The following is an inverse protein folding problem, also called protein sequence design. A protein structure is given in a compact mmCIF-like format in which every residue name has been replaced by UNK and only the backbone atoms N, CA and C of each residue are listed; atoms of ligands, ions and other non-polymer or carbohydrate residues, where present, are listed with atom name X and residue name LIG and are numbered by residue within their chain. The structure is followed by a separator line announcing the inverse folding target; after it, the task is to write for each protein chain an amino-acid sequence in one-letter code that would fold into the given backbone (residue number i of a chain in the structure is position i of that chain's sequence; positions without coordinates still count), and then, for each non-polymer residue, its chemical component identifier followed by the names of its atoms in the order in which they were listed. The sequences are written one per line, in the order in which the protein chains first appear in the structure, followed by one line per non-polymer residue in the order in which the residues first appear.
data_IF_061416541785
#
_entry.id   IF_061416541785
#
_cell.length_a   1.000
_cell.length_b   1.000
_cell.length_c   1.000
_cell.angle_alpha   90.00
_cell.angle_beta   90.00
_cell.angle_gamma   90.00
#
_symmetry.space_group_name_H-M   'P 1'
#
loop_
_entity.id
_entity.type
_entity.pdbx_description
1 polymer ?
#
# COMPACT_ATOMS: atom_id res chain seq x y z
N UNK A 1 3.51 -4.61 -10.36
CA UNK A 1 2.47 -5.50 -10.10
C UNK A 1 2.91 -7.00 -9.90
N UNK A 2 3.74 -7.72 -10.88
CA UNK A 2 4.25 -8.90 -10.09
C UNK A 2 4.50 -9.15 -8.62
N UNK A 3 5.08 -8.10 -8.13
CA UNK A 3 5.66 -8.17 -5.88
C UNK A 3 4.18 -8.00 -5.51
N UNK A 4 2.90 -7.39 -6.44
CA UNK A 4 2.16 -7.19 -5.55
C UNK A 4 0.70 -7.98 -5.61
N UNK A 5 0.63 -8.54 -6.77
CA UNK A 5 0.07 -10.24 -7.17
C UNK A 5 0.36 -11.07 -6.06
N UNK A 6 1.89 -11.48 -6.03
CA UNK A 6 2.51 -12.77 -5.67
C UNK A 6 1.94 -11.76 -3.77
N UNK A 7 2.47 -10.57 -3.20
CA UNK A 7 2.21 -10.44 -2.00
C UNK A 7 0.23 -10.66 -1.25
N UNK A 8 -0.42 -10.23 -2.54
CA UNK A 8 -2.01 -10.44 -2.31
C UNK A 8 -2.10 -12.23 -2.18
N UNK A 9 -1.47 -12.65 -3.31
CA UNK A 9 -1.96 -14.51 -3.25
C UNK A 9 -1.24 -15.09 -2.33
N UNK A 10 0.43 -14.53 -1.63
CA UNK A 10 0.33 -15.78 -0.16
C UNK A 10 -0.08 -14.92 0.70
N UNK A 11 -0.80 -13.48 0.92
CA UNK A 11 -1.17 -12.87 1.65
C UNK A 11 -2.53 -13.85 2.08
N UNK A 12 -3.35 -14.05 0.38
CA UNK A 12 -4.65 -14.89 0.90
C UNK A 12 -4.72 -16.33 1.63
N UNK A 13 -3.30 -16.69 2.25
CA UNK A 13 -3.39 -18.26 2.80
C UNK A 13 -4.35 -18.65 3.91
N UNK A 14 -4.83 -17.68 5.13
CA UNK A 14 -5.65 -18.05 5.96
C UNK A 14 -7.30 -18.49 5.26
N UNK A 15 -7.71 -17.54 3.86
CA UNK A 15 -8.87 -18.24 2.84
C UNK A 15 -8.62 -19.70 2.71
N UNK A 16 -7.43 -19.80 2.08
CA UNK A 16 -7.61 -21.00 1.42
C UNK A 16 -7.31 -22.35 2.08
N UNK A 17 -6.55 -22.13 3.44
CA UNK A 17 -6.15 -23.44 4.43
C UNK A 17 -7.86 -23.53 5.10
N UNK A 18 -8.94 -22.49 4.91
CA UNK A 18 -10.15 -22.65 5.23
C UNK A 18 -11.02 -23.40 4.29
N UNK A 19 -10.97 -23.11 2.90
CA UNK A 19 -11.73 -23.25 2.38
C UNK A 19 -11.68 -24.85 1.52
N UNK A 20 -10.04 -25.57 1.58
CA UNK A 20 -9.49 -26.39 0.90
C UNK A 20 -9.59 -27.68 1.36
N UNK A 21 -10.15 -28.74 1.54
CA UNK A 21 -10.17 -29.90 2.49
C UNK A 21 -8.74 -30.62 2.62
N UNK A 22 -7.69 -30.40 1.64
CA UNK A 22 -6.36 -31.03 1.68
C UNK A 22 -5.52 -30.27 2.30
N UNK A 23 -5.93 -29.03 2.85
CA UNK A 23 -4.95 -27.86 3.57
C UNK A 23 -5.73 -27.94 5.42
N UNK A 24 -6.16 -29.16 5.65
CA UNK A 24 -6.95 -28.94 6.76
C UNK A 24 -5.95 -29.43 7.84
N UNK A 25 -4.91 -30.12 7.83
CA UNK A 25 -3.59 -30.86 8.39
C UNK A 25 -2.88 -29.37 8.60
N UNK A 26 -2.73 -28.37 7.32
CA UNK A 26 -2.34 -27.29 8.01
C UNK A 26 -2.76 -26.15 8.54
N UNK A 27 -4.27 -26.40 8.47
CA UNK A 27 -5.15 -25.70 9.45
C UNK A 27 -4.64 -25.91 10.87
N UNK A 28 -4.73 -27.01 10.98
CA UNK A 28 -4.88 -27.34 12.18
C UNK A 28 -3.60 -26.99 13.28
N UNK A 29 -2.49 -27.19 12.67
CA UNK A 29 -1.17 -26.48 12.99
C UNK A 29 -1.43 -24.82 13.05
N UNK A 30 -2.10 -24.18 12.34
CA UNK A 30 -1.71 -23.10 11.93
C UNK A 30 -2.85 -22.26 13.19
N UNK A 31 -3.78 -23.05 13.10
CA UNK A 31 -5.05 -22.38 14.10
C UNK A 31 -4.41 -22.14 15.74
N UNK A 32 -3.58 -23.03 16.56
CA UNK A 32 -2.59 -22.54 17.49
C UNK A 32 -1.33 -21.54 17.64
N UNK A 33 -1.54 -21.24 16.04
CA UNK A 33 -0.10 -20.22 15.88
C UNK A 33 -0.32 -18.57 15.71
N UNK A 34 0.27 -17.91 15.90
CA UNK A 34 0.19 -16.36 15.50
C UNK A 34 0.29 -16.47 14.32
N UNK A 35 0.14 -17.05 13.36
CA UNK A 35 0.22 -17.41 12.10
C UNK A 35 -1.07 -17.84 11.50
N UNK A 36 -2.11 -17.57 12.17
CA UNK A 36 -3.36 -17.95 11.82
C UNK A 36 -4.00 -16.71 10.80
N UNK A 37 -3.66 -16.11 11.22
CA UNK A 37 -3.87 -14.09 10.73
C UNK A 37 -3.17 -14.19 9.39
N UNK A 38 -3.22 -13.18 8.87
CA UNK A 38 -2.19 -12.86 7.87
C UNK A 38 -2.06 -11.45 8.14
N UNK A 39 -2.42 -10.89 9.21
CA UNK A 39 -2.38 -9.20 10.11
C UNK A 39 -0.17 -9.39 9.77
N UNK A 40 0.46 -9.66 10.07
CA UNK A 40 1.51 -9.56 10.20
C UNK A 40 2.05 -9.51 8.72
N UNK A 41 1.61 -10.54 7.66
CA UNK A 41 2.36 -10.39 6.18
C UNK A 41 1.61 -9.54 5.47
N UNK A 42 0.72 -8.42 5.93
CA UNK A 42 0.30 -7.52 5.15
C UNK A 42 0.74 -6.24 5.62
N UNK A 43 0.84 -6.39 7.41
CA UNK A 43 1.61 -5.21 7.61
C UNK A 43 3.31 -5.19 7.43
N UNK A 44 3.68 -6.05 7.21
CA UNK A 44 5.25 -5.84 6.45
C UNK A 44 5.40 -6.05 5.01
N UNK A 45 4.66 -6.37 4.55
CA UNK A 45 4.93 -6.43 2.94
C UNK A 45 3.74 -5.44 1.95
N UNK A 46 2.70 -5.18 2.29
CA UNK A 46 2.27 -4.21 1.85
C UNK A 46 2.72 -2.85 2.58
N UNK A 47 1.98 -2.78 4.12
CA UNK A 47 1.97 -1.51 4.87
C UNK A 47 3.86 -0.84 5.04
N UNK A 48 4.54 -1.71 5.45
CA UNK A 48 5.79 -1.15 5.54
C UNK A 48 6.52 -1.42 3.92
N UNK A 49 6.44 -2.45 3.17
CA UNK A 49 7.02 -2.68 1.90
C UNK A 49 6.41 -1.25 0.84
N UNK A 50 5.52 -1.69 0.42
CA UNK A 50 4.77 -0.94 -0.04
C UNK A 50 5.09 0.29 0.11
N UNK A 51 5.27 1.39 1.34
CA UNK A 51 5.47 2.58 1.68
C UNK A 51 7.12 2.86 1.37
N UNK A 52 7.86 1.30 1.55
CA UNK A 52 9.74 1.66 1.19
C UNK A 52 9.98 1.55 0.10
N UNK A 53 9.01 0.80 -1.04
CA UNK A 53 9.17 0.75 -2.22
C UNK A 53 8.59 2.12 -3.23
N UNK A 54 7.39 2.55 -2.64
CA UNK A 54 7.14 3.87 -3.12
C UNK A 54 7.90 5.20 -2.48
N UNK A 55 8.21 5.19 -1.59
CA UNK A 55 9.18 6.07 -1.39
C UNK A 55 10.36 6.31 -1.95
N UNK A 56 11.31 5.08 -2.15
CA UNK A 56 12.17 4.63 -3.40
C UNK A 56 12.33 4.97 -4.57
N UNK A 57 10.73 4.93 -5.01
CA UNK A 57 10.35 4.79 -6.52
C UNK A 57 10.33 6.74 -6.92
N UNK A 58 9.68 7.24 -5.72
CA UNK A 58 9.84 8.78 -5.56
C UNK A 58 10.84 9.49 -5.34
N UNK A 59 11.57 8.85 -4.69
CA UNK A 59 13.18 9.14 -4.62
C UNK A 59 13.87 9.67 -6.38
N UNK A 60 13.68 8.39 -6.86
CA UNK A 60 14.29 8.15 -8.31
C UNK A 60 13.81 9.15 -9.36
N UNK A 61 12.13 9.49 -9.31
CA UNK A 61 11.69 10.47 -10.30
C UNK A 61 11.42 11.56 -9.97
N UNK A 62 11.91 11.99 -9.13
CA UNK A 62 12.49 13.50 -8.75
C UNK A 62 13.41 14.61 -9.52
N UNK A 63 13.46 15.71 -9.39
CA UNK A 63 15.03 15.53 -9.63
C UNK A 63 15.17 16.52 -9.09
N UNK A 64 14.77 17.49 -8.07
CA UNK A 64 15.05 18.12 -6.97
C UNK A 64 15.70 17.53 -6.03
N UNK A 65 17.41 18.13 -5.70
CA UNK A 65 17.63 17.56 -4.81
C UNK A 65 17.59 17.73 -3.24
N UNK A 66 16.67 18.73 -3.09
CA UNK A 66 16.13 19.37 -1.56
C UNK A 66 14.84 18.20 -1.53
N UNK A 67 13.93 18.26 -2.08
CA UNK A 67 12.76 16.96 -2.17
C UNK A 67 12.91 15.90 -1.93
N UNK A 68 14.46 15.08 -2.82
CA UNK A 68 14.81 13.76 -2.68
C UNK A 68 15.63 13.24 -1.35
N UNK A 69 15.80 14.80 -0.72
CA UNK A 69 16.74 14.24 0.77
C UNK A 69 14.58 14.33 1.95
N UNK A 70 14.17 15.06 1.25
CA UNK A 70 12.85 15.28 2.19
C UNK A 70 12.28 13.89 1.99
N UNK A 71 12.16 13.74 1.01
CA UNK A 71 11.81 11.60 1.16
C UNK A 71 12.35 10.82 1.93
N UNK A 72 14.27 11.06 1.64
CA UNK A 72 15.20 9.94 2.09
C UNK A 72 14.65 10.32 3.96
N UNK A 73 14.78 11.38 4.27
CA UNK A 73 14.79 11.48 5.73
C UNK A 73 13.24 11.20 6.04
N UNK A 74 12.25 11.62 5.62
CA UNK A 74 10.86 11.00 5.97
C UNK A 74 10.73 9.43 5.83
N UNK A 75 11.08 8.81 5.14
CA UNK A 75 11.26 7.32 4.56
C UNK A 75 11.75 6.45 5.36
N UNK A 76 13.33 7.26 6.45
CA UNK A 76 14.44 6.80 7.02
C UNK A 76 13.48 6.88 8.54
N UNK A 77 12.63 7.71 8.83
CA UNK A 77 12.31 8.00 10.32
C UNK A 77 10.71 7.27 9.90
N UNK A 78 10.27 7.37 9.26
CA UNK A 78 9.00 6.31 9.04
C UNK A 78 9.47 4.86 9.41
N UNK A 79 10.18 4.36 8.90
CA UNK A 79 11.13 2.80 9.09
C UNK A 79 11.50 2.92 10.41
N UNK A 80 12.09 3.92 11.02
CA UNK A 80 12.59 3.58 12.15
C UNK A 80 11.37 3.43 13.14
N UNK A 81 10.36 4.63 13.04
CA UNK A 81 9.12 4.53 14.26
C UNK A 81 8.76 3.09 14.15
N UNK A 82 8.07 2.50 12.87
CA UNK A 82 7.17 1.58 12.37
C UNK A 82 8.02 0.22 12.71
N UNK A 83 9.54 0.18 12.86
CA UNK A 83 10.10 -0.91 13.30
C UNK A 83 10.16 -1.02 15.13
N UNK A 84 10.19 0.09 15.66
CA UNK A 84 10.24 0.20 16.89
C UNK A 84 8.94 0.04 17.72
N UNK A 85 8.03 0.60 16.99
CA UNK A 85 6.32 0.19 17.26
C UNK A 85 5.67 -1.11 17.49
N UNK A 86 6.52 -1.74 16.40
CA UNK A 86 6.29 -3.46 16.20
C UNK A 86 6.46 -3.96 16.78
N UNK A 87 8.08 -3.32 17.23
CA UNK A 87 8.97 -4.39 18.16
C UNK A 87 8.90 -4.23 19.73
N UNK A 88 7.53 -3.02 20.06
CA UNK A 88 6.60 -3.25 21.17
C UNK A 88 5.60 -3.62 21.46
N UNK A 89 4.82 -3.78 20.18
CA UNK A 89 3.66 -4.39 20.15
C UNK A 89 3.69 -5.92 19.13
N UNK A 90 4.40 -7.04 19.25
CA UNK A 90 4.83 -8.00 18.74
C UNK A 90 3.21 -8.88 18.42
N UNK A 91 2.66 -8.62 19.73
CA UNK A 91 1.26 -9.58 20.00
C UNK A 91 0.32 -8.75 19.10
N UNK A 92 0.33 -7.20 18.96
CA UNK A 92 -0.91 -6.76 18.36
C UNK A 92 -0.16 -6.54 16.56
N UNK A 93 0.53 -6.91 16.43
CA UNK A 93 1.45 -7.49 15.11
C UNK A 93 1.18 -8.70 14.08
N UNK A 94 0.69 -9.74 15.15
CA UNK A 94 -0.33 -11.11 14.68
C UNK A 94 -1.29 -10.97 14.73
N UNK A 95 -1.72 -10.31 15.67
CA UNK A 95 -3.65 -10.27 15.81
C UNK A 95 -4.42 -9.20 15.01
N UNK A 96 -3.82 -7.95 14.94
CA UNK A 96 -4.81 -6.92 14.64
C UNK A 96 -3.74 -5.98 13.67
N UNK A 97 -4.38 -4.85 13.14
CA UNK A 97 -4.33 -4.50 12.28
C UNK A 97 -3.48 -3.17 13.01
N UNK A 98 -1.90 -2.57 12.33
CA UNK A 98 -1.29 -1.67 13.39
C UNK A 98 -2.02 -0.02 12.47
N UNK A 99 -2.73 0.27 13.62
CA UNK A 99 -3.16 1.60 12.49
C UNK A 99 -2.45 2.54 12.35
N UNK A 100 -1.00 2.78 13.55
CA UNK A 100 -0.29 3.43 13.54
C UNK A 100 0.59 3.74 12.30
N UNK A 101 1.06 2.36 11.77
CA UNK A 101 2.36 1.82 10.62
C UNK A 101 1.11 2.49 9.41
N UNK A 102 -0.03 2.25 9.82
CA UNK A 102 -0.62 2.51 8.10
C UNK A 102 -0.99 3.82 8.11
N UNK A 103 -1.63 4.49 9.26
CA UNK A 103 -1.95 6.23 9.15
C UNK A 103 -0.30 6.96 8.61
N UNK A 104 0.70 6.56 9.37
CA UNK A 104 2.07 7.21 9.04
C UNK A 104 2.26 6.80 7.51
N UNK A 105 2.32 5.71 6.83
CA UNK A 105 2.68 5.01 5.68
C UNK A 105 1.99 5.81 4.79
N UNK A 106 0.35 6.12 5.14
CA UNK A 106 -0.33 6.90 4.03
C UNK A 106 0.45 8.42 4.04
N UNK A 107 0.71 8.95 5.13
CA UNK A 107 1.17 10.27 5.12
C UNK A 107 2.65 10.44 4.30
N UNK A 108 3.49 9.43 4.52
CA UNK A 108 4.40 9.32 3.87
C UNK A 108 4.44 9.17 2.38
N UNK A 109 3.49 8.48 1.88
CA UNK A 109 3.29 8.14 0.60
C UNK A 109 2.44 9.77 0.23
N UNK A 110 1.44 10.30 0.54
CA UNK A 110 1.06 11.54 0.44
C UNK A 110 1.99 12.42 0.08
N UNK A 111 2.80 12.68 1.23
CA UNK A 111 4.45 13.31 0.66
C UNK A 111 4.97 13.13 -0.20
N UNK A 112 5.04 11.89 -0.92
CA UNK A 112 5.86 11.89 -1.75
C UNK A 112 5.40 12.35 -2.99
N UNK A 113 4.13 12.25 -3.29
CA UNK A 113 2.86 12.33 -4.03
C UNK A 113 2.72 14.52 -4.44
N UNK A 114 2.56 14.58 -3.12
CA UNK A 114 2.69 16.13 -2.91
C UNK A 114 3.97 16.44 -3.64
N UNK A 115 5.33 16.21 -3.36
CA UNK A 115 6.31 16.51 -3.57
C UNK A 115 7.06 16.83 -5.16
N UNK A 116 6.19 15.15 -5.94
CA UNK A 116 6.46 15.34 -7.29
C UNK A 116 4.92 16.36 -8.23
N UNK A 117 4.46 16.70 -7.65
CA UNK A 117 3.27 17.67 -8.19
C UNK A 117 3.47 18.57 -7.91
N UNK A 118 4.30 19.49 -7.37
CA UNK A 118 4.81 20.66 -7.11
C UNK A 118 6.17 20.76 -8.04
N UNK A 119 7.08 19.97 -8.13
CA UNK A 119 7.92 19.52 -8.98
C UNK A 119 7.57 19.89 -10.32
N UNK A 120 6.41 19.55 -11.16
CA UNK A 120 5.32 19.11 -12.06
C UNK A 120 5.00 20.69 -12.31
N UNK A 121 4.24 20.81 -11.51
CA UNK A 121 3.44 22.37 -11.63
C UNK A 121 4.87 23.70 -11.80
N UNK A 122 5.51 23.32 -11.29
CA UNK A 122 7.01 24.46 -11.15
C UNK A 122 7.80 23.96 -12.38
N UNK A 123 7.53 23.08 -13.32
CA UNK A 123 8.13 22.71 -14.64
C UNK A 123 7.28 23.06 -15.87
N UNK A 124 8.26 23.03 -17.08
CA UNK A 124 7.44 23.14 -18.24
C UNK A 124 6.81 21.97 -18.57
N UNK A 125 6.89 20.82 -18.34
CA UNK A 125 6.52 19.61 -18.48
C UNK A 125 4.51 19.74 -17.47
N UNK A 126 4.46 20.66 -17.11
CA UNK A 126 3.00 20.41 -17.04
C UNK A 126 2.08 20.56 -18.29
N UNK A 127 2.50 20.89 -18.95
CA UNK A 127 1.92 20.57 -20.35
C UNK A 127 1.56 19.93 -21.19
N UNK A 128 1.98 18.74 -20.52
CA UNK A 128 2.47 17.72 -21.04
C UNK A 128 1.98 16.08 -20.57
N UNK A 129 2.05 16.62 -18.66
CA UNK A 129 1.98 15.67 -17.41
C UNK A 129 1.00 14.71 -17.82
N UNK A 130 -0.30 14.81 -18.79
CA UNK A 130 -1.22 13.65 -18.12
C UNK A 130 -0.98 12.61 -19.63
N UNK A 131 0.35 12.46 -20.14
CA UNK A 131 0.65 11.70 -20.99
C UNK A 131 1.76 10.92 -20.23
N UNK A 132 2.59 11.84 -18.96
CA UNK A 132 3.65 10.95 -18.29
C UNK A 132 2.78 9.94 -17.53
N UNK A 133 3.98 8.73 -17.90
CA UNK A 133 3.81 7.35 -16.86
C UNK A 133 3.72 8.00 -15.61
N UNK A 134 4.66 8.42 -15.36
CA UNK A 134 4.96 9.11 -13.45
C UNK A 134 3.89 9.94 -13.11
N UNK A 135 3.01 10.48 -13.88
CA UNK A 135 1.97 11.07 -13.10
C UNK A 135 1.30 10.53 -13.35
N UNK A 136 0.38 9.17 -14.50
CA UNK A 136 -0.94 8.45 -13.96
C UNK A 136 -0.79 8.25 -12.78
N UNK A 137 0.74 7.58 -13.10
CA UNK A 137 1.07 6.10 -11.68
C UNK A 137 0.90 7.19 -10.60
N UNK A 138 0.69 8.37 -10.25
CA UNK A 138 0.86 9.05 -9.13
C UNK A 138 -0.71 9.29 -8.44
N UNK A 139 -1.29 9.93 -9.44
CA UNK A 139 -2.83 9.77 -9.65
C UNK A 139 -3.54 8.88 -9.02
N UNK A 140 -3.38 7.13 -9.99
CA UNK A 140 -3.47 6.40 -8.92
C UNK A 140 -3.81 6.19 -7.78
N UNK A 141 -2.36 5.94 -7.08
CA UNK A 141 -1.45 5.68 -6.00
C UNK A 141 -2.18 6.72 -5.43
N UNK A 142 -2.53 7.94 -5.44
CA UNK A 142 -3.24 9.03 -4.49
C UNK A 142 -4.65 8.45 -4.21
N UNK A 143 -5.09 8.39 -5.18
CA UNK A 143 -6.48 7.66 -4.89
C UNK A 143 -6.63 6.40 -4.01
N UNK A 144 -5.89 5.89 -4.47
CA UNK A 144 -5.94 4.30 -4.02
C UNK A 144 -5.71 4.57 -2.22
N UNK A 145 -4.41 5.60 -2.09
CA UNK A 145 -4.01 5.30 -0.55
C UNK A 145 -5.02 6.47 0.24
N UNK A 146 -5.78 7.39 -0.54
CA UNK A 146 -6.84 7.65 0.14
C UNK A 146 -7.84 7.21 0.23
N UNK A 147 -8.40 6.40 -0.32
CA UNK A 147 -9.99 5.46 -0.62
C UNK A 147 -9.36 4.22 1.02
N UNK A 148 -7.88 3.48 0.63
CA UNK A 148 -8.39 2.26 1.42
C UNK A 148 -7.92 3.43 3.18
N UNK A 149 -7.41 4.45 3.15
CA UNK A 149 -6.81 4.96 4.18
C UNK A 149 -7.97 5.15 5.24
N UNK A 150 -9.07 5.78 4.60
CA UNK A 150 -10.12 6.83 5.04
C UNK A 150 -11.15 5.01 5.34
N UNK A 151 -10.97 4.33 5.15
CA UNK A 151 -12.22 3.32 5.18
C UNK A 151 -11.41 2.33 7.01
N UNK A 152 -10.17 2.43 7.14
CA UNK A 152 -9.38 2.24 8.41
C UNK A 152 -9.68 3.04 9.20
N UNK A 153 -10.77 4.13 9.18
CA UNK A 153 -11.36 4.89 10.42
C UNK A 153 -12.30 4.28 10.79
N UNK A 154 -13.00 3.82 10.02
CA UNK A 154 -14.42 2.94 9.81
C UNK A 154 -14.43 1.27 10.72
N UNK A 155 -13.49 1.39 10.71
CA UNK A 155 -12.93 -0.25 11.57
C UNK A 155 -13.19 -0.42 13.19
N UNK A 156 -13.15 0.74 13.78
CA UNK A 156 -13.65 1.23 14.79
C UNK A 156 -14.93 0.45 14.85
N UNK A 157 -16.01 1.10 14.20
CA UNK A 157 -17.25 0.70 14.05
C UNK A 157 -17.67 -0.72 14.02
N UNK A 158 -16.65 -1.66 13.43
CA UNK A 158 -16.54 -2.99 13.02
C UNK A 158 -17.54 -4.05 14.49
N UNK A 159 -18.70 -4.48 13.52
CA UNK A 159 -19.16 -5.62 14.51
C UNK A 159 -18.90 -6.66 13.73
N UNK A 160 -18.68 -7.99 14.00
CA UNK A 160 -18.41 -9.06 12.93
C UNK A 160 -20.12 -9.52 12.51
N UNK A 161 -21.22 -9.27 13.75
CA UNK A 161 -22.42 -9.13 12.92
C UNK A 161 -22.89 -8.43 11.71
N UNK A 162 -22.18 -7.23 11.31
CA UNK A 162 -22.00 -6.42 10.17
C UNK A 162 -21.95 -6.65 9.07
N UNK A 163 -22.54 -7.78 8.71
CA UNK A 163 -22.72 -8.29 7.11
C UNK A 163 -22.37 -6.72 5.91
N UNK A 164 -23.06 -6.09 6.63
CA UNK A 164 -23.34 -5.05 5.49
C UNK A 164 -21.76 -4.28 5.31
N UNK A 165 -21.19 -4.09 6.44
CA UNK A 165 -19.92 -3.29 6.37
C UNK A 165 -18.69 -4.39 5.94
N UNK A 166 -18.90 -6.07 6.19
CA UNK A 166 -17.64 -6.66 5.54
C UNK A 166 -17.79 -6.84 4.33
N UNK A 167 -19.36 -6.62 3.90
CA UNK A 167 -19.29 -6.67 2.15
C UNK A 167 -18.50 -5.32 1.27
N UNK A 168 -19.04 -3.84 1.77
CA UNK A 168 -18.67 -2.79 1.43
C UNK A 168 -17.14 -2.54 1.71
N UNK A 169 -16.58 -3.22 2.46
CA UNK A 169 -14.99 -3.32 2.64
C UNK A 169 -14.72 -4.11 1.90
N UNK A 170 -14.92 -5.25 1.76
CA UNK A 170 -14.34 -6.23 1.10
C UNK A 170 -14.45 -5.23 -0.77
N UNK A 171 -15.43 -5.40 -1.04
CA UNK A 171 -16.07 -4.35 -2.62
C UNK A 171 -14.71 -3.47 -2.58
N UNK A 172 -15.12 -1.94 -1.87
CA UNK A 172 -13.72 -1.28 -1.94
C UNK A 172 -13.00 -1.38 -1.98
N UNK A 173 -12.01 -2.72 -1.24
CA UNK A 173 -10.71 -2.94 -1.52
C UNK A 173 -10.50 -3.25 -2.90
N UNK A 174 -11.64 -4.37 -3.76
CA UNK A 174 -11.41 -5.25 -4.58
C UNK A 174 -11.57 -4.44 -6.01
N UNK A 175 -12.64 -2.96 -5.91
CA UNK A 175 -12.69 -2.14 -6.83
C UNK A 175 -11.02 -1.15 -6.62
N UNK A 176 -10.72 -0.53 -5.73
CA UNK A 176 -9.72 0.27 -5.83
C UNK A 176 -8.76 -1.04 -6.28
N UNK A 177 -8.23 -1.87 -5.69
CA UNK A 177 -6.96 -2.69 -6.44
C UNK A 177 -7.07 -2.79 -7.61
N UNK A 178 -8.41 -3.04 -8.57
CA UNK A 178 -8.64 -3.54 -10.13
C UNK A 178 -8.95 -1.90 -10.69
N UNK A 179 -8.87 -0.95 -9.75
CA UNK A 179 -8.59 0.11 -10.59
C UNK A 179 -7.33 0.53 -10.76
N UNK A 180 -7.07 0.65 -9.85
CA UNK A 180 -4.71 0.53 -9.96
C UNK A 180 -4.40 -0.07 -10.68
N UNK A 181 -5.03 -1.34 -10.98
CA UNK A 181 -4.00 -2.24 -11.79
C UNK A 181 -4.87 -1.95 -13.44
N UNK A 182 -6.17 -1.54 -13.66
CA UNK A 182 -6.57 -0.82 -14.54
C UNK A 182 -4.99 -0.03 -14.90
N UNK A 183 -5.41 1.03 -14.38
CA UNK A 183 -4.60 2.30 -15.10
C UNK A 183 -3.31 2.11 -14.66
N UNK A 184 -2.68 1.17 -13.76
CA UNK A 184 -1.24 0.95 -14.44
C UNK A 184 -0.90 0.38 -15.68
N UNK A 185 -1.69 -0.49 -16.33
CA UNK A 185 -1.76 -1.52 -17.15
C UNK A 185 -2.06 -0.73 -18.48
N UNK A 186 -2.97 0.48 -18.27
CA UNK A 186 -3.74 1.73 -19.29
C UNK A 186 -2.32 2.37 -19.94
N UNK A 187 -1.69 2.30 -18.52
CA UNK A 187 -0.50 3.87 -18.20
C UNK A 187 0.94 3.32 -18.90
N UNK A 188 1.06 2.21 -18.74
CA UNK A 188 1.79 1.58 -19.92
C UNK A 188 2.06 1.09 -20.96
N UNK A 189 0.71 1.12 -21.62
CA UNK A 189 0.58 0.49 -22.88
C UNK A 189 0.64 2.23 -23.44
N UNK A 190 -0.15 3.22 -23.04
CA UNK A 190 -0.75 4.65 -23.80
C UNK A 190 0.84 5.59 -23.78
N UNK A 191 1.44 5.40 -22.24
CA UNK A 191 2.39 6.59 -22.13
C UNK A 191 3.71 6.42 -22.41
N UNK A 192 4.21 7.18 -23.42
CA UNK A 192 5.35 7.06 -24.05
C UNK A 192 6.37 6.81 -22.95
N UNK A 193 7.17 6.10 -23.28
CA UNK A 193 8.66 5.61 -22.67
C UNK A 193 9.17 7.26 -22.48
N UNK A 194 9.47 7.50 -20.68
CA UNK A 194 9.68 8.49 -20.71
C UNK A 194 11.49 8.41 -20.84
N UNK A 195 11.58 9.74 -21.96
CA UNK A 195 13.16 9.88 -22.94
C UNK A 195 13.73 10.81 -21.00
N UNK A 196 14.90 9.70 -21.00
CA UNK A 196 15.81 9.95 -20.27
C UNK A 196 16.61 11.35 -21.16
N UNK A 197 16.43 12.68 -20.63
CA UNK A 197 17.31 13.74 -21.29
C UNK A 197 17.97 13.95 -20.33
#
# INVERSE_FOLDING_TARGET
MIYVAFVDFIGSYPTYVIEYQQLHGLRDYLKETSFSRNYWWITTFWNLGGVLFMSYYYYKILLNSNFKKIVKYVCFIFLLSSTTYISQNLDSFFNSQLKFVNIFGALVILNCISLYFIEILNSDKILVFYKSLNSIVSIAMFLWWLIITSLLFYEVYFSAYDIGYLNLRSNVYLFSNLFMYLTFSLALIWCDPEQEI
#
